data_IF_132184238574
#
_entry.id   IF_132184238574
#
_cell.length_a   1.000
_cell.length_b   1.000
_cell.length_c   1.000
_cell.angle_alpha   90.00
_cell.angle_beta   90.00
_cell.angle_gamma   90.00
#
_symmetry.space_group_name_H-M   'P 1'
#
loop_
_entity.id
_entity.type
_entity.pdbx_description
1 polymer ?
#
# COMPACT_ATOMS: atom_id res chain seq x y z
N UNK A 1 2.44 -38.65 78.91
CA UNK A 1 2.83 -39.49 77.64
C UNK A 1 1.50 -38.95 76.80
N UNK A 2 1.64 -37.76 76.05
CA UNK A 2 1.05 -37.52 74.80
C UNK A 2 -0.79 -37.56 74.80
N UNK A 3 -1.14 -36.21 75.40
CA UNK A 3 -2.94 -36.52 74.86
C UNK A 3 -2.95 -35.34 73.62
N UNK A 4 -3.74 -35.47 72.61
CA UNK A 4 -3.64 -35.33 71.30
C UNK A 4 -5.01 -34.33 71.75
N UNK A 5 -5.11 -32.89 71.54
CA UNK A 5 -6.33 -31.91 71.03
C UNK A 5 -6.09 -31.38 69.72
N UNK A 6 -7.30 -32.41 68.96
CA UNK A 6 -7.63 -31.98 67.59
C UNK A 6 -7.82 -30.27 67.31
N UNK A 7 -7.14 -29.80 66.87
CA UNK A 7 -7.82 -28.50 66.40
C UNK A 7 -8.26 -28.53 64.74
N UNK A 8 -9.55 -28.38 64.94
CA UNK A 8 -10.57 -28.41 63.98
C UNK A 8 -9.84 -26.98 63.28
N UNK A 9 -9.23 -26.69 62.20
CA UNK A 9 -9.00 -25.27 60.91
C UNK A 9 -10.58 -25.52 60.53
N UNK A 10 -11.36 -24.67 60.78
CA UNK A 10 -11.95 -24.42 59.36
C UNK A 10 -11.80 -23.59 58.40
N UNK A 11 -11.79 -23.55 57.47
CA UNK A 11 -10.65 -22.38 56.08
C UNK A 11 -11.83 -21.97 55.77
N UNK A 12 -12.19 -20.88 55.95
CA UNK A 12 -13.30 -20.03 55.37
C UNK A 12 -12.79 -19.68 54.04
N UNK A 13 -13.18 -20.50 52.79
CA UNK A 13 -13.12 -20.03 51.45
C UNK A 13 -13.92 -19.02 51.39
N UNK A 14 -13.71 -17.90 51.24
CA UNK A 14 -13.96 -16.93 50.81
C UNK A 14 -13.82 -16.43 49.18
N UNK A 15 -15.06 -17.50 48.65
CA UNK A 15 -15.36 -16.95 47.25
C UNK A 15 -15.34 -16.09 46.84
N UNK A 16 -14.21 -14.96 47.00
CA UNK A 16 -14.38 -13.50 46.09
C UNK A 16 -14.67 -14.29 45.16
N UNK A 17 -15.81 -13.82 44.06
CA UNK A 17 -16.24 -14.02 42.60
C UNK A 17 -15.21 -12.85 42.00
N UNK A 18 -13.95 -13.72 41.05
CA UNK A 18 -12.93 -13.11 40.72
C UNK A 18 -13.62 -12.27 39.73
N UNK A 19 -14.05 -10.75 39.67
CA UNK A 19 -14.67 -9.87 39.24
C UNK A 19 -14.59 -10.19 37.49
N UNK A 20 -14.89 -10.68 36.86
CA UNK A 20 -14.99 -11.09 35.48
C UNK A 20 -14.00 -9.97 34.80
N UNK A 21 -14.04 -8.89 34.97
CA UNK A 21 -13.62 -7.65 34.60
C UNK A 21 -11.99 -8.12 34.74
N UNK A 22 -11.78 -8.57 35.93
CA UNK A 22 -9.99 -8.53 36.24
C UNK A 22 -9.14 -9.33 34.79
N UNK A 23 -9.84 -10.16 34.39
CA UNK A 23 -9.10 -10.72 33.10
C UNK A 23 -9.35 -10.57 31.89
N UNK A 24 -9.31 -8.97 31.60
CA UNK A 24 -9.76 -8.16 30.21
C UNK A 24 -8.41 -7.28 30.63
N UNK A 25 -7.57 -7.67 29.42
CA UNK A 25 -6.52 -6.14 29.41
C UNK A 25 -7.21 -5.02 28.92
N UNK A 26 -6.92 -4.21 29.52
CA UNK A 26 -7.46 -2.91 29.29
C UNK A 26 -6.82 -1.47 28.96
N UNK A 27 -5.22 -2.43 28.51
CA UNK A 27 -3.95 -1.60 28.29
C UNK A 27 -4.02 -1.61 26.70
N UNK A 28 -4.94 -2.88 26.22
CA UNK A 28 -4.52 -2.91 24.85
C UNK A 28 -6.41 -2.76 24.41
N UNK A 29 -6.46 -2.13 23.71
CA UNK A 29 -7.84 -1.92 22.90
C UNK A 29 -7.66 -1.30 21.01
N UNK A 30 -8.80 -1.03 21.14
CA UNK A 30 -9.57 -0.74 19.60
C UNK A 30 -10.49 0.78 19.59
N UNK A 31 -9.99 1.48 18.99
CA UNK A 31 -11.07 2.57 19.65
C UNK A 31 -11.93 3.06 17.98
N UNK A 32 -12.92 3.45 17.76
CA UNK A 32 -13.86 3.91 17.22
C UNK A 32 -14.34 5.15 17.29
N UNK A 33 -14.16 6.06 16.46
CA UNK A 33 -15.21 7.59 16.51
C UNK A 33 -16.40 7.69 15.48
N UNK A 34 -17.24 7.86 16.10
CA UNK A 34 -18.59 7.80 15.56
C UNK A 34 -19.94 8.92 15.50
N UNK A 35 -20.70 8.91 14.46
CA UNK A 35 -21.92 9.35 15.20
C UNK A 35 -22.97 8.54 16.56
N UNK A 36 -23.57 8.95 17.11
CA UNK A 36 -24.79 8.36 18.09
C UNK A 36 -25.58 7.98 17.38
N UNK A 37 -26.68 6.99 17.38
CA UNK A 37 -27.82 6.50 16.81
C UNK A 37 -27.78 4.93 15.56
N UNK A 38 -26.34 4.57 15.33
CA UNK A 38 -25.51 4.15 14.01
C UNK A 38 -25.92 2.84 14.20
N UNK A 39 -26.37 1.75 13.26
CA UNK A 39 -25.85 0.39 13.48
C UNK A 39 -24.67 -0.26 13.36
N UNK A 40 -24.28 -1.15 14.14
CA UNK A 40 -22.82 -1.92 13.64
C UNK A 40 -22.98 -3.36 13.88
N UNK A 41 -22.29 -4.00 13.74
CA UNK A 41 -21.62 -5.49 13.76
C UNK A 41 -20.22 -5.66 13.97
N UNK A 42 -19.81 -6.43 14.83
CA UNK A 42 -18.55 -6.96 15.14
C UNK A 42 -18.47 -8.14 15.57
N UNK A 43 -17.37 -8.21 14.71
CA UNK A 43 -17.30 -10.11 15.27
C UNK A 43 -15.48 -9.82 15.65
N UNK A 44 -14.99 -10.64 16.43
CA UNK A 44 -13.96 -10.75 17.41
C UNK A 44 -12.81 -12.29 17.23
N UNK A 45 -11.73 -12.23 16.84
CA UNK A 45 -10.74 -12.99 17.15
C UNK A 45 -9.81 -12.81 17.79
N UNK A 46 -9.67 -13.86 19.03
CA UNK A 46 -8.06 -13.79 19.76
C UNK A 46 -6.96 -15.32 19.44
N UNK A 47 -5.88 -14.99 19.88
CA UNK A 47 -5.09 -16.21 20.00
C UNK A 47 -5.42 -17.51 21.09
N UNK A 48 -5.99 -16.84 21.88
CA UNK A 48 -6.78 -18.24 22.86
C UNK A 48 -8.21 -18.45 23.16
N UNK A 49 -8.88 -19.60 23.09
CA UNK A 49 -10.07 -19.43 23.12
C UNK A 49 -10.74 -19.27 24.56
N UNK A 50 -12.06 -18.59 24.51
CA UNK A 50 -12.37 -18.00 25.69
C UNK A 50 -11.66 -16.63 26.40
N UNK A 51 -11.30 -16.36 25.15
CA UNK A 51 -10.41 -14.76 25.60
C UNK A 51 -11.23 -14.09 26.09
N UNK A 52 -11.69 -13.18 26.98
CA UNK A 52 -12.23 -12.41 27.64
C UNK A 52 -12.05 -10.48 27.37
N UNK A 53 -13.06 -9.97 26.28
CA UNK A 53 -12.56 -8.87 25.84
C UNK A 53 -13.98 -7.84 26.55
N UNK A 54 -13.65 -6.44 26.34
CA UNK A 54 -15.21 -5.63 26.61
C UNK A 54 -15.48 -4.78 25.49
N UNK A 55 -16.64 -4.90 25.04
CA UNK A 55 -17.29 -3.87 24.07
C UNK A 55 -17.69 -2.79 24.98
N UNK A 56 -16.95 -1.95 24.95
CA UNK A 56 -17.78 -0.20 25.28
C UNK A 56 -17.92 0.82 24.59
N UNK A 57 -19.38 1.61 25.12
CA UNK A 57 -19.72 2.23 24.40
C UNK A 57 -20.79 3.32 24.64
N UNK A 58 -20.20 4.53 25.66
CA UNK A 58 -21.19 5.14 26.45
C UNK A 58 -20.95 4.42 27.92
N UNK A 59 -22.48 4.62 28.25
CA UNK A 59 -22.56 3.91 29.29
C UNK A 59 -22.68 2.14 29.45
N UNK A 60 -23.12 1.95 27.91
CA UNK A 60 -23.11 0.35 27.72
C UNK A 60 -21.35 -0.07 27.66
N UNK A 61 -21.55 -1.38 28.24
CA UNK A 61 -20.89 -1.97 28.42
C UNK A 61 -21.11 -3.85 28.43
N UNK A 62 -20.19 -4.74 27.59
CA UNK A 62 -20.45 -5.68 27.68
C UNK A 62 -19.09 -6.75 27.66
N UNK A 63 -19.23 -7.72 28.54
CA UNK A 63 -18.03 -8.63 28.51
C UNK A 63 -18.88 -9.94 27.57
N UNK A 64 -17.39 -9.64 26.75
CA UNK A 64 -17.63 -11.03 25.34
C UNK A 64 -16.51 -12.41 25.59
N UNK A 65 -17.00 -13.37 25.46
CA UNK A 65 -15.85 -14.14 25.33
C UNK A 65 -15.54 -14.47 23.64
N UNK A 66 -14.41 -14.26 23.17
CA UNK A 66 -14.22 -14.78 21.65
C UNK A 66 -13.38 -15.91 21.90
N UNK A 67 -13.27 -16.48 20.69
CA UNK A 67 -12.69 -17.96 20.06
C UNK A 67 -11.57 -17.19 19.29
N UNK A 68 -10.91 -18.46 18.68
CA UNK A 68 -9.70 -18.29 17.82
C UNK A 68 -9.83 -17.97 16.60
N UNK A 69 -11.33 -18.14 15.90
CA UNK A 69 -11.63 -18.30 14.49
C UNK A 69 -12.51 -16.98 14.58
N UNK A 70 -12.73 -15.85 13.66
CA UNK A 70 -13.55 -14.52 13.50
C UNK A 70 -14.84 -15.29 13.60
N UNK A 71 -15.52 -16.18 12.76
CA UNK A 71 -16.82 -16.57 12.73
C UNK A 71 -16.97 -17.86 13.34
N UNK A 72 -16.13 -18.12 14.65
CA UNK A 72 -16.31 -18.95 16.03
C UNK A 72 -17.19 -18.26 17.17
N UNK A 73 -16.57 -17.02 17.02
CA UNK A 73 -16.90 -15.93 18.12
C UNK A 73 -18.47 -15.48 17.80
N UNK A 74 -19.35 -15.55 19.04
CA UNK A 74 -20.73 -14.58 18.14
C UNK A 74 -20.54 -13.18 17.46
N UNK A 75 -21.31 -12.98 16.85
CA UNK A 75 -21.79 -11.73 15.94
C UNK A 75 -22.39 -10.49 17.27
N UNK A 76 -21.85 -9.38 17.49
CA UNK A 76 -22.58 -8.56 17.89
C UNK A 76 -22.85 -7.64 17.41
N UNK A 77 -23.95 -7.41 17.28
CA UNK A 77 -25.25 -6.25 16.84
C UNK A 77 -25.74 -4.84 17.45
N UNK A 78 -25.12 -4.02 17.36
CA UNK A 78 -25.22 -3.02 18.65
C UNK A 78 -25.87 -1.20 17.74
N UNK A 79 -25.99 -0.81 18.61
CA UNK A 79 -26.27 1.07 18.29
C UNK A 79 -25.39 1.36 18.71
N UNK A 80 -24.64 2.77 18.58
CA UNK A 80 -23.60 3.69 19.05
C UNK A 80 -24.36 4.49 20.11
N UNK A 81 -24.59 4.69 21.38
CA UNK A 81 -24.81 5.03 22.31
C UNK A 81 -23.82 6.27 22.43
N UNK A 82 -22.96 5.97 21.98
CA UNK A 82 -22.23 7.55 22.48
C UNK A 82 -20.80 7.90 21.13
N UNK A 83 -20.07 8.82 20.96
CA UNK A 83 -19.41 9.23 19.83
C UNK A 83 -18.09 8.44 19.72
N UNK A 84 -17.64 7.39 21.16
CA UNK A 84 -16.68 6.23 21.10
C UNK A 84 -16.97 5.07 21.79
N UNK A 85 -16.73 4.46 20.88
CA UNK A 85 -16.42 2.75 21.19
C UNK A 85 -15.41 2.35 20.86
N UNK A 86 -14.85 1.47 22.53
CA UNK A 86 -13.79 0.90 22.58
C UNK A 86 -14.44 -0.83 22.80
N UNK A 87 -12.97 -1.68 22.33
CA UNK A 87 -13.16 -2.77 22.56
C UNK A 87 -11.59 -3.07 23.37
N UNK A 88 -11.58 -3.42 24.20
CA UNK A 88 -10.71 -4.09 25.62
C UNK A 88 -10.76 -5.37 25.18
N UNK A 89 -9.12 -5.51 25.37
CA UNK A 89 -8.42 -7.35 25.36
C UNK A 89 -7.73 -7.59 24.26
N UNK A 90 -7.32 -8.47 24.74
CA UNK A 90 -6.27 -9.27 23.49
C UNK A 90 -6.51 -10.09 22.19
N UNK A 91 -7.11 -8.72 21.69
CA UNK A 91 -8.19 -8.98 20.46
C UNK A 91 -7.14 -9.28 19.11
N UNK A 92 -7.02 -9.92 18.62
CA UNK A 92 -5.94 -9.78 16.91
C UNK A 92 -6.43 -10.04 15.86
N UNK A 93 -7.83 -10.55 15.88
CA UNK A 93 -8.78 -10.09 14.60
C UNK A 93 -10.51 -9.06 14.85
N UNK A 94 -9.81 -8.90 13.85
CA UNK A 94 -11.63 -7.84 13.92
C UNK A 94 -12.48 -7.71 12.95
N UNK A 95 -13.50 -8.28 12.32
CA UNK A 95 -14.49 -7.75 11.39
C UNK A 95 -15.93 -6.91 12.06
N UNK A 96 -15.73 -5.84 11.01
CA UNK A 96 -16.44 -4.88 11.41
C UNK A 96 -17.10 -4.05 10.45
N UNK A 97 -18.71 -3.89 10.58
CA UNK A 97 -19.59 -3.11 9.67
C UNK A 97 -20.86 -2.54 10.24
N UNK A 98 -19.98 -1.21 9.38
CA UNK A 98 -21.58 -0.34 9.54
C UNK A 98 -22.51 0.19 8.76
N UNK A 99 -23.65 0.54 9.31
CA UNK A 99 -25.13 0.37 7.97
C UNK A 99 -24.53 1.63 6.76
N UNK A 100 -24.52 2.83 7.23
CA UNK A 100 -24.27 4.35 7.08
C UNK A 100 -23.48 5.37 7.00
N UNK A 101 -22.13 4.88 6.91
CA UNK A 101 -20.99 5.82 7.01
C UNK A 101 -20.84 7.21 8.45
N UNK A 102 -21.57 6.11 9.87
CA UNK A 102 -21.14 6.82 10.87
C UNK A 102 -20.38 6.68 11.51
N UNK A 103 -19.09 6.44 11.27
CA UNK A 103 -17.85 6.16 11.80
C UNK A 103 -16.56 6.59 11.32
N UNK A 104 -16.59 7.95 12.00
CA UNK A 104 -15.64 8.88 11.13
C UNK A 104 -13.99 8.49 11.95
N UNK A 105 -13.19 7.83 12.36
CA UNK A 105 -12.42 7.78 13.03
C UNK A 105 -12.22 5.93 13.17
N UNK A 106 -11.35 5.46 12.84
CA UNK A 106 -10.66 3.91 13.35
C UNK A 106 -9.30 4.01 13.56
N UNK A 107 -9.37 3.77 14.70
CA UNK A 107 -7.82 4.37 15.89
C UNK A 107 -7.61 2.57 16.04
N UNK A 108 -6.20 2.38 15.83
CA UNK A 108 -5.79 0.55 15.96
C UNK A 108 -4.40 0.61 16.50
N UNK A 109 -4.02 1.76 16.80
CA UNK A 109 -2.93 1.93 17.62
C UNK A 109 -2.46 1.56 18.36
N UNK A 110 -3.41 1.45 19.56
CA UNK A 110 -3.54 0.84 20.91
C UNK A 110 -3.53 -0.55 20.68
N UNK A 111 -3.51 -0.89 19.93
CA UNK A 111 -3.34 -2.90 19.67
C UNK A 111 -2.24 -3.07 18.38
N UNK A 112 -1.34 -3.07 18.69
CA UNK A 112 -0.29 -3.58 17.79
C UNK A 112 0.37 -4.93 17.28
N UNK A 113 -0.84 -5.93 18.58
CA UNK A 113 -0.94 -7.75 18.27
C UNK A 113 -2.23 -7.73 17.02
N UNK A 114 -2.86 -6.83 16.60
CA UNK A 114 -3.86 -7.09 15.66
C UNK A 114 -3.17 -7.75 14.14
N UNK A 115 -3.56 -8.74 13.72
CA UNK A 115 -2.70 -9.78 12.59
C UNK A 115 -4.36 -9.30 10.95
N UNK A 116 -5.28 -9.32 11.90
CA UNK A 116 -6.40 -9.21 10.75
C UNK A 116 -7.37 -8.15 10.70
N UNK A 117 -8.09 -7.47 9.64
CA UNK A 117 -8.81 -6.11 9.78
C UNK A 117 -9.71 -6.21 8.62
N UNK A 118 -11.09 -6.62 9.23
CA UNK A 118 -11.92 -6.19 7.69
C UNK A 118 -13.06 -5.11 8.61
N UNK A 119 -12.72 -3.75 7.88
CA UNK A 119 -13.72 -3.07 7.82
C UNK A 119 -14.97 -2.37 6.56
N UNK A 120 -16.11 -2.02 6.84
CA UNK A 120 -17.00 -1.76 5.64
C UNK A 120 -17.52 -0.90 6.21
N UNK A 121 -17.89 0.19 5.00
CA UNK A 121 -18.40 1.18 5.05
C UNK A 121 -18.14 2.35 5.98
N UNK A 122 -17.23 2.84 6.46
CA UNK A 122 -16.30 3.61 6.86
C UNK A 122 -16.40 5.23 6.11
N UNK A 123 -16.45 6.33 7.03
CA UNK A 123 -16.12 7.62 6.32
C UNK A 123 -15.07 8.28 6.52
N UNK A 124 -13.76 7.53 6.50
CA UNK A 124 -12.86 8.30 6.98
C UNK A 124 -11.77 8.44 5.23
N UNK A 125 -11.37 10.21 5.52
CA UNK A 125 -10.55 10.69 4.02
C UNK A 125 -9.00 9.75 4.38
N UNK A 126 -7.98 9.56 5.96
CA UNK A 126 -6.92 9.27 5.69
C UNK A 126 -6.72 8.14 6.68
N UNK A 127 -6.12 7.28 6.45
CA UNK A 127 -5.71 5.52 7.40
C UNK A 127 -4.40 5.72 7.79
N UNK A 128 -3.95 6.12 8.87
CA UNK A 128 -2.72 5.56 9.61
C UNK A 128 -2.84 4.18 10.38
N UNK A 129 -1.68 3.16 10.01
CA UNK A 129 -1.65 2.53 10.36
C UNK A 129 -0.05 1.93 11.64
N UNK A 130 0.31 2.94 11.73
CA UNK A 130 1.75 3.72 12.68
C UNK A 130 2.11 2.32 13.26
N UNK A 131 1.26 1.26 14.31
CA UNK A 131 1.84 0.63 14.98
C UNK A 131 1.07 -0.82 14.21
N UNK A 132 0.84 -1.01 13.20
CA UNK A 132 0.06 -2.44 12.72
C UNK A 132 1.15 -3.34 11.98
N UNK A 133 2.58 -3.28 12.54
CA UNK A 133 3.45 -4.00 12.21
C UNK A 133 3.21 -6.06 12.00
N UNK A 134 2.49 -6.44 13.12
CA UNK A 134 1.77 -7.83 12.87
C UNK A 134 0.36 -8.24 12.00
N UNK A 135 0.34 -6.96 10.90
CA UNK A 135 -0.55 -7.12 10.62
C UNK A 135 -0.29 -7.42 9.10
N UNK A 136 -1.53 -8.69 8.62
CA UNK A 136 -1.48 -10.28 7.41
C UNK A 136 -2.52 -9.56 6.44
N UNK A 137 -3.49 -8.96 7.09
CA UNK A 137 -4.91 -9.23 5.99
C UNK A 137 -5.29 -7.51 6.97
N UNK A 138 -5.36 -6.51 5.70
CA UNK A 138 -6.03 -5.68 5.38
C UNK A 138 -7.09 -5.60 4.76
N UNK A 139 -8.12 -5.21 4.77
CA UNK A 139 -9.46 -5.37 4.22
C UNK A 139 -10.17 -3.70 4.88
N UNK A 140 -11.03 -2.74 3.62
CA UNK A 140 -11.14 -1.70 3.77
C UNK A 140 -12.03 -1.50 2.69
N UNK A 141 -13.56 -1.54 2.98
CA UNK A 141 -14.45 -1.64 1.88
C UNK A 141 -15.51 -0.59 1.95
N UNK A 142 -15.91 -0.34 0.94
CA UNK A 142 -16.63 1.07 0.62
C UNK A 142 -16.40 2.70 1.57
N UNK A 143 -15.07 2.73 2.00
CA UNK A 143 -14.45 3.46 3.39
C UNK A 143 -14.51 4.91 3.11
N UNK A 144 -14.75 5.39 1.67
CA UNK A 144 -14.26 6.71 1.23
C UNK A 144 -13.01 7.10 1.87
N UNK A 145 -11.80 6.06 1.14
CA UNK A 145 -10.46 6.63 1.67
C UNK A 145 -10.23 7.47 0.41
N UNK A 146 -9.63 8.24 0.43
CA UNK A 146 -8.53 9.18 -0.37
C UNK A 146 -7.14 8.54 -0.48
N UNK A 147 -6.67 8.01 0.71
CA UNK A 147 -4.86 7.92 0.56
C UNK A 147 -4.93 6.86 1.93
N UNK A 148 -3.95 5.78 1.93
CA UNK A 148 -3.18 5.01 3.02
C UNK A 148 -1.86 5.07 2.57
N UNK A 149 -1.73 5.07 4.04
CA UNK A 149 -0.16 5.07 4.34
C UNK A 149 -0.03 3.67 4.70
N UNK A 150 1.15 2.96 3.78
CA UNK A 150 1.57 1.54 3.72
C UNK A 150 2.88 1.30 4.52
N UNK A 151 3.53 2.41 5.26
CA UNK A 151 4.59 2.17 5.94
C UNK A 151 4.31 1.67 7.12
N UNK A 152 5.39 0.43 7.75
CA UNK A 152 5.20 -0.20 8.79
C UNK A 152 4.43 -1.71 8.07
N UNK A 153 3.05 -1.35 6.82
CA UNK A 153 2.24 -3.07 6.94
C UNK A 153 3.08 -3.79 6.05
N UNK A 154 5.07 -4.03 5.97
CA UNK A 154 5.75 -4.76 5.17
C UNK A 154 5.33 -6.41 5.51
N UNK A 155 4.16 -6.62 6.25
CA UNK A 155 3.73 -8.53 6.74
C UNK A 155 2.66 -8.79 5.74
N UNK A 156 2.06 -7.72 5.33
CA UNK A 156 0.81 -7.93 4.06
C UNK A 156 0.75 -8.83 3.51
N UNK A 157 0.12 -9.61 3.62
CA UNK A 157 -0.28 -10.76 2.70
C UNK A 157 -1.29 -10.73 1.70
N UNK A 158 -2.48 -10.02 2.91
CA UNK A 158 -3.75 -9.60 1.52
C UNK A 158 -3.83 -8.14 2.06
N UNK A 159 -4.64 -7.28 0.76
CA UNK A 159 -4.83 -6.34 0.62
C UNK A 159 -6.25 -5.95 0.18
N UNK A 160 -7.29 -5.23 0.61
CA UNK A 160 -8.52 -5.07 0.02
C UNK A 160 -8.70 -3.81 0.19
N UNK A 161 -8.98 -2.80 -0.88
CA UNK A 161 -9.38 -1.52 -0.78
C UNK A 161 -10.74 -1.36 -1.72
N UNK A 162 -11.36 -2.41 -1.88
CA UNK A 162 -12.78 -2.38 -2.82
C UNK A 162 -13.41 -1.15 -2.61
N UNK A 163 -14.12 -0.56 -3.59
CA UNK A 163 -15.52 0.48 -3.37
C UNK A 163 -15.29 1.71 -2.88
N UNK A 164 -13.54 1.83 -2.72
CA UNK A 164 -13.16 3.48 -2.38
C UNK A 164 -12.67 4.03 -3.47
N UNK A 165 -14.03 5.23 -4.04
CA UNK A 165 -14.04 6.15 -5.26
C UNK A 165 -12.93 6.88 -5.10
N UNK A 166 -12.74 7.02 -4.13
CA UNK A 166 -12.10 8.38 -3.97
C UNK A 166 -10.64 8.16 -3.62
N UNK A 167 -10.38 7.08 -3.72
CA UNK A 167 -8.74 6.36 -3.92
C UNK A 167 -8.15 6.69 -5.04
N UNK A 168 -7.05 7.09 -4.81
CA UNK A 168 -7.05 7.66 -6.77
C UNK A 168 -5.30 7.19 -6.80
N UNK A 169 -4.37 6.97 -6.14
CA UNK A 169 -2.88 6.40 -6.00
C UNK A 169 -3.15 4.95 -4.90
N UNK A 170 -2.15 4.08 -5.45
CA UNK A 170 -1.51 3.10 -4.83
C UNK A 170 0.03 2.74 -4.90
N UNK A 171 0.45 3.32 -3.88
CA UNK A 171 2.03 3.08 -3.76
C UNK A 171 2.29 1.69 -3.16
N UNK A 172 2.56 0.42 -3.71
CA UNK A 172 2.79 -0.81 -2.99
C UNK A 172 3.98 -1.42 -2.46
N UNK A 173 5.05 -0.57 -2.97
CA UNK A 173 6.55 -0.93 -2.88
C UNK A 173 7.14 -1.73 -2.08
N UNK A 174 6.62 -1.54 -0.77
CA UNK A 174 7.08 -1.80 0.30
C UNK A 174 6.59 -3.17 1.17
N UNK A 175 4.97 -3.59 0.27
CA UNK A 175 4.34 -5.02 0.93
C UNK A 175 5.14 -6.33 -0.22
N UNK A 176 6.01 -6.51 0.23
CA UNK A 176 7.07 -7.56 -0.67
C UNK A 176 6.31 -8.93 -0.25
N UNK A 177 5.76 -8.70 0.87
CA UNK A 177 4.68 -10.46 0.85
C UNK A 177 3.73 -10.51 0.45
N UNK A 178 3.00 -9.58 0.06
CA UNK A 178 1.52 -9.27 -0.89
C UNK A 178 1.66 -10.41 -1.64
N UNK A 179 0.57 -11.11 -1.54
CA UNK A 179 -0.27 -12.04 -2.69
C UNK A 179 -1.22 -11.79 -3.11
N UNK A 180 -2.34 -11.29 -2.38
CA UNK A 180 -3.73 -10.59 -3.22
C UNK A 180 -3.87 -9.45 -2.82
N UNK A 181 -4.39 -8.43 -3.77
CA UNK A 181 -5.01 -7.43 -3.79
C UNK A 181 -6.03 -7.65 -4.43
N UNK A 182 -6.72 -6.21 -3.98
CA UNK A 182 -8.24 -6.14 -4.16
C UNK A 182 -8.73 -4.71 -3.63
N UNK A 183 -8.65 -4.07 -5.43
CA UNK A 183 -8.81 -2.50 -5.62
C UNK A 183 -10.09 -2.13 -6.81
N UNK A 184 -10.99 -3.31 -6.82
CA UNK A 184 -11.97 -2.96 -7.86
C UNK A 184 -13.06 -2.12 -7.10
N UNK A 185 -13.73 -1.04 -8.34
CA UNK A 185 -14.52 0.21 -7.73
C UNK A 185 -13.65 1.02 -7.22
N UNK A 186 -12.59 1.55 -7.71
CA UNK A 186 -11.98 2.32 -6.90
C UNK A 186 -11.68 3.67 -8.05
N UNK A 187 -11.23 4.89 -7.40
CA UNK A 187 -10.54 5.94 -8.66
C UNK A 187 -9.21 6.21 -9.00
N UNK A 188 -8.67 4.69 -8.72
CA UNK A 188 -7.27 4.28 -8.91
C UNK A 188 -6.86 4.84 -10.49
N UNK A 189 -6.06 5.69 -11.00
CA UNK A 189 -5.42 5.89 -11.76
C UNK A 189 -3.76 5.64 -12.12
N UNK A 190 -2.87 5.88 -11.08
CA UNK A 190 -2.01 5.48 -10.78
C UNK A 190 -1.74 4.33 -9.79
N UNK A 191 -0.84 3.00 -10.09
CA UNK A 191 -0.35 1.91 -9.45
C UNK A 191 0.58 1.81 -9.42
N UNK A 192 1.64 1.56 -8.20
CA UNK A 192 2.86 0.73 -8.50
C UNK A 192 2.77 -0.71 -7.71
N UNK A 193 3.19 -1.59 -8.06
CA UNK A 193 3.40 -2.80 -7.56
C UNK A 193 5.50 -3.44 -7.41
N UNK A 194 5.53 -2.38 -8.14
CA UNK A 194 6.97 -3.15 -8.45
C UNK A 194 7.73 -3.19 -7.01
N UNK A 195 8.32 -4.52 -7.04
CA UNK A 195 9.26 -5.47 -6.24
C UNK A 195 8.03 -6.45 -5.67
N UNK A 196 6.57 -6.31 -5.80
CA UNK A 196 6.19 -7.38 -5.09
C UNK A 196 5.77 -9.45 -5.86
N UNK A 197 7.02 -9.90 -5.71
CA UNK A 197 7.56 -10.92 -5.92
C UNK A 197 6.33 -12.05 -5.47
N UNK A 198 5.83 -11.89 -4.62
CA UNK A 198 4.50 -12.79 -4.15
C UNK A 198 2.91 -12.74 -4.73
N UNK A 199 3.02 -11.73 -5.66
CA UNK A 199 1.42 -11.50 -6.28
C UNK A 199 1.18 -12.93 -6.75
N UNK A 200 0.05 -13.29 -6.82
CA UNK A 200 -0.85 -13.95 -7.38
C UNK A 200 -1.85 -13.58 -7.84
N UNK A 201 -3.05 -13.00 -7.05
CA UNK A 201 -4.18 -12.70 -7.18
C UNK A 201 -4.71 -11.10 -6.99
N UNK A 202 -5.43 -10.64 -8.30
CA UNK A 202 -5.59 -9.38 -8.51
C UNK A 202 -7.11 -9.09 -9.00
N UNK A 203 -7.77 -8.41 -7.85
CA UNK A 203 -9.05 -7.79 -8.63
C UNK A 203 -9.02 -6.12 -9.04
N UNK A 204 -9.12 -5.81 -9.91
CA UNK A 204 -9.26 -4.33 -10.48
C UNK A 204 -9.64 -3.64 -11.38
N UNK A 205 -11.01 -4.14 -11.52
CA UNK A 205 -12.60 -3.79 -12.86
C UNK A 205 -12.70 -2.64 -12.12
N UNK A 206 -13.17 -2.33 -13.08
CA UNK A 206 -14.06 -0.74 -12.57
C UNK A 206 -13.56 0.62 -11.98
N UNK A 207 -11.59 0.56 -12.28
CA UNK A 207 -10.94 0.89 -12.08
C UNK A 207 -10.92 2.78 -13.16
N UNK A 208 -10.00 3.46 -12.86
CA UNK A 208 -9.66 4.56 -13.57
C UNK A 208 -8.21 4.63 -14.14
N UNK A 209 -7.64 3.55 -14.33
CA UNK A 209 -6.37 3.45 -15.31
C UNK A 209 -6.58 3.36 -16.66
N UNK A 210 -5.73 4.06 -16.66
CA UNK A 210 -5.44 4.49 -18.93
C UNK A 210 -5.17 3.39 -19.29
N UNK A 211 -4.46 3.47 -20.48
CA UNK A 211 -4.28 2.34 -21.23
C UNK A 211 -2.97 1.95 -20.60
N UNK A 212 -2.01 2.90 -20.70
CA UNK A 212 -0.62 3.15 -20.18
C UNK A 212 -0.67 2.42 -18.82
N UNK A 213 -1.67 2.79 -17.72
CA UNK A 213 -1.69 2.33 -17.01
C UNK A 213 -2.13 0.97 -16.68
N UNK A 214 -3.06 0.29 -17.50
CA UNK A 214 -2.95 -1.49 -17.92
C UNK A 214 -1.96 -1.98 -18.03
N UNK A 215 -0.93 -1.16 -19.08
CA UNK A 215 0.48 -1.94 -19.52
C UNK A 215 1.35 -1.87 -18.29
N UNK A 216 1.62 -0.62 -18.04
CA UNK A 216 2.41 -0.39 -16.70
C UNK A 216 2.55 -1.50 -15.41
N UNK A 217 1.24 -1.93 -14.52
CA UNK A 217 0.42 -2.69 -14.32
C UNK A 217 1.29 -4.19 -14.65
N UNK A 218 0.65 -4.69 -15.49
CA UNK A 218 1.07 -5.59 -16.30
C UNK A 218 2.66 -5.83 -16.91
N UNK A 219 3.23 -4.95 -16.70
CA UNK A 219 4.94 -4.65 -17.21
C UNK A 219 5.58 -4.96 -15.58
N UNK A 220 4.84 -4.46 -14.56
CA UNK A 220 5.02 -4.51 -13.16
C UNK A 220 5.13 -6.00 -12.34
N UNK A 221 3.85 -7.08 -13.01
CA UNK A 221 3.68 -8.14 -12.57
C UNK A 221 4.83 -9.10 -12.11
N UNK A 222 5.01 -9.96 -11.64
CA UNK A 222 6.23 -10.93 -11.39
C UNK A 222 5.85 -12.44 -12.06
N UNK A 223 7.16 -12.60 -12.71
CA UNK A 223 6.91 -13.98 -13.00
C UNK A 223 6.68 -15.05 -12.61
N UNK A 224 5.63 -15.62 -12.77
CA UNK A 224 4.52 -16.72 -12.51
C UNK A 224 5.55 -18.32 -12.58
N UNK A 225 5.84 -19.20 -11.74
CA UNK A 225 5.88 -20.33 -12.69
C UNK A 225 5.62 -21.49 -12.68
N UNK A 226 5.58 -22.36 -13.51
CA UNK A 226 4.80 -22.83 -14.46
C UNK A 226 3.87 -23.77 -13.66
N UNK A 227 4.00 -24.41 -12.19
CA UNK A 227 3.35 -25.12 -11.28
C UNK A 227 2.36 -23.73 -10.84
N UNK A 228 2.21 -22.31 -10.56
CA UNK A 228 1.57 -21.79 -10.05
C UNK A 228 1.32 -20.58 -10.90
N UNK A 229 0.12 -20.67 -11.14
CA UNK A 229 0.18 -19.17 -12.68
C UNK A 229 -0.73 -18.24 -11.54
N UNK A 230 -0.50 -17.22 -12.44
CA UNK A 230 -1.31 -15.57 -11.47
C UNK A 230 -2.47 -15.69 -12.22
N UNK A 231 -3.19 -14.75 -11.30
CA UNK A 231 -4.54 -14.50 -11.99
C UNK A 231 -5.30 -12.93 -12.01
N UNK A 232 -5.65 -12.81 -12.71
CA UNK A 232 -5.80 -11.18 -12.68
C UNK A 232 -7.57 -10.47 -13.05
N UNK A 233 -7.99 -10.32 -12.19
CA UNK A 233 -9.88 -9.48 -12.74
C UNK A 233 -10.18 -8.20 -13.20
N UNK A 234 -9.59 -8.20 -14.52
CA UNK A 234 -9.01 -6.59 -15.37
C UNK A 234 -10.93 -6.16 -15.58
N UNK A 235 -11.36 -6.70 -15.78
CA UNK A 235 -12.95 -5.84 -16.10
C UNK A 235 -14.11 -6.68 -15.24
N UNK A 236 -15.29 -5.85 -15.26
CA UNK A 236 -16.41 -6.45 -14.41
C UNK A 236 -16.93 -7.39 -15.85
N UNK A 237 -17.80 -6.67 -16.69
CA UNK A 237 -17.88 -7.39 -18.15
C UNK A 237 -17.57 -6.61 -19.07
N UNK A 238 -18.01 -6.73 -20.74
CA UNK A 238 -17.89 -6.13 -21.74
C UNK A 238 -18.72 -4.71 -21.67
N UNK A 239 -19.38 -4.71 -20.71
CA UNK A 239 -20.60 -3.22 -20.65
C UNK A 239 -20.12 -2.56 -19.81
N UNK A 240 -18.88 -2.31 -19.42
CA UNK A 240 -18.66 -1.65 -18.15
C UNK A 240 -17.85 -0.88 -19.17
N UNK A 241 -17.49 0.59 -18.49
CA UNK A 241 -16.98 1.99 -19.07
C UNK A 241 -15.24 1.47 -19.61
N UNK A 242 -14.64 0.46 -19.05
CA UNK A 242 -13.24 0.48 -18.54
C UNK A 242 -12.78 -0.56 -19.69
N UNK A 243 -13.74 -1.20 -19.95
CA UNK A 243 -13.45 -2.33 -21.03
C UNK A 243 -12.76 -2.10 -22.57
N UNK A 244 -12.94 -1.12 -23.17
CA UNK A 244 -12.15 -0.48 -24.05
C UNK A 244 -11.08 0.32 -24.03
N UNK A 245 -10.58 0.74 -22.96
CA UNK A 245 -9.64 0.62 -22.16
C UNK A 245 -8.63 -0.14 -22.31
N UNK A 246 -9.24 -1.27 -21.44
CA UNK A 246 -8.47 -2.28 -21.43
C UNK A 246 -7.56 -3.38 -22.82
N UNK A 247 -9.42 -3.22 -23.83
CA UNK A 247 -8.77 -3.94 -24.79
C UNK A 247 -7.82 -3.06 -25.71
N UNK A 248 -7.54 -1.85 -25.15
CA UNK A 248 -6.35 -0.79 -25.95
C UNK A 248 -4.75 -1.45 -25.41
N UNK A 249 -4.87 -2.11 -24.25
CA UNK A 249 -3.34 -2.21 -23.53
C UNK A 249 -2.91 -3.57 -24.16
N UNK A 250 -2.01 -4.04 -24.08
CA UNK A 250 -0.91 -5.30 -24.25
C UNK A 250 -1.00 -6.18 -23.12
N UNK A 251 -2.04 -7.12 -22.93
CA UNK A 251 -1.93 -8.17 -22.17
C UNK A 251 -1.06 -9.32 -22.71
N UNK A 252 -0.39 -9.68 -23.81
CA UNK A 252 1.15 -10.30 -23.88
C UNK A 252 2.08 -10.15 -23.12
N UNK A 253 2.39 -8.63 -22.51
CA UNK A 253 2.94 -8.62 -20.95
C UNK A 253 2.63 -9.27 -19.99
N UNK A 254 1.40 -9.71 -19.68
CA UNK A 254 1.19 -10.12 -18.39
C UNK A 254 0.76 -11.71 -19.17
N UNK A 255 0.40 -12.51 -19.96
CA UNK A 255 0.32 -13.56 -20.44
C UNK A 255 1.70 -14.08 -20.46
N UNK A 256 2.75 -13.60 -21.05
CA UNK A 256 3.99 -14.19 -20.87
C UNK A 256 4.48 -14.68 -19.57
N UNK A 257 3.86 -13.85 -18.60
CA UNK A 257 4.52 -14.09 -17.57
C UNK A 257 3.74 -14.86 -16.64
N UNK A 258 3.14 -15.95 -17.43
CA UNK A 258 2.17 -17.03 -16.48
C UNK A 258 1.12 -16.50 -15.93
N UNK A 259 0.51 -15.00 -16.32
CA UNK A 259 -0.86 -14.57 -15.47
C UNK A 259 -1.92 -14.87 -16.73
N UNK A 260 -3.30 -14.92 -16.23
CA UNK A 260 -4.44 -15.46 -16.46
C UNK A 260 -5.63 -14.30 -16.46
N UNK A 261 -5.33 -13.41 -17.42
CA UNK A 261 -6.66 -12.51 -16.87
C UNK A 261 -8.36 -12.65 -17.56
N UNK A 262 -9.21 -12.26 -16.69
CA UNK A 262 -10.06 -12.73 -16.71
C UNK A 262 -11.43 -11.87 -16.30
N UNK A 263 -12.62 -12.33 -16.82
CA UNK A 263 -13.97 -11.28 -16.33
C UNK A 263 -13.92 -11.46 -15.05
N UNK A 264 -15.11 -11.18 -14.00
CA UNK A 264 -15.59 -11.20 -13.08
C UNK A 264 -15.98 -12.45 -12.18
N UNK A 265 -16.37 -13.23 -13.65
CA UNK A 265 -16.90 -14.78 -13.14
C UNK A 265 -15.54 -15.66 -13.84
N UNK A 266 -14.59 -15.38 -13.46
CA UNK A 266 -13.30 -15.88 -13.98
C UNK A 266 -13.43 -16.60 -15.50
N UNK A 267 -14.33 -15.91 -16.36
CA UNK A 267 -13.69 -16.07 -17.97
C UNK A 267 -12.93 -15.50 -18.24
N UNK A 268 -11.80 -16.48 -19.19
CA UNK A 268 -10.68 -16.12 -19.62
C UNK A 268 -10.91 -15.17 -20.83
N UNK A 269 -10.21 -13.97 -20.61
CA UNK A 269 -10.14 -12.43 -21.88
C UNK A 269 -9.25 -13.06 -23.01
N UNK A 270 -10.01 -12.57 -24.13
CA UNK A 270 -8.93 -12.70 -25.33
C UNK A 270 -8.25 -11.40 -25.19
N UNK A 271 -7.18 -12.10 -26.13
CA UNK A 271 -6.16 -11.48 -26.14
C UNK A 271 -6.23 -9.72 -26.47
N UNK A 272 -5.77 -8.59 -25.97
CA UNK A 272 -5.72 -7.38 -26.21
C UNK A 272 -5.20 -6.70 -27.79
N UNK A 273 -5.29 -5.37 -28.11
CA UNK A 273 -4.73 -5.09 -29.53
C UNK A 273 -3.83 -4.42 -29.29
N UNK A 274 -3.56 -3.81 -27.94
CA UNK A 274 -2.37 -3.00 -27.89
C UNK A 274 -0.94 -3.36 -27.97
N UNK A 275 0.17 -2.45 -28.59
CA UNK A 275 1.14 -3.12 -29.21
C UNK A 275 2.40 -2.82 -27.91
N UNK A 276 2.25 -2.31 -26.65
CA UNK A 276 2.56 -1.87 -25.94
C UNK A 276 3.67 -3.39 -25.34
N UNK A 277 5.08 -3.06 -25.77
CA UNK A 277 6.10 -3.79 -25.02
C UNK A 277 7.16 -3.46 -24.26
N UNK A 278 6.66 -4.44 -23.08
CA UNK A 278 7.91 -4.18 -21.72
C UNK A 278 9.59 -4.23 -21.70
N UNK A 279 9.69 -5.23 -22.83
CA UNK A 279 11.07 -4.71 -23.11
C UNK A 279 11.34 -3.19 -23.38
N UNK A 280 10.44 -2.95 -24.01
CA UNK A 280 10.93 -1.25 -24.94
C UNK A 280 11.04 -0.54 -23.71
N UNK A 281 10.56 -1.01 -22.74
CA UNK A 281 10.95 -0.52 -21.33
C UNK A 281 12.37 -0.98 -21.06
N UNK A 282 12.86 -2.31 -21.09
CA UNK A 282 13.57 -2.62 -20.65
C UNK A 282 14.92 -2.20 -22.36
N UNK A 283 15.25 -1.25 -22.32
CA UNK A 283 16.41 -1.20 -22.22
C UNK A 283 16.83 -1.15 -20.40
N UNK A 284 17.88 -2.25 -20.67
CA UNK A 284 18.76 -2.54 -19.59
C UNK A 284 18.33 -1.24 -18.56
N UNK A 285 18.48 -1.57 -17.00
CA UNK A 285 18.29 -0.73 -16.25
C UNK A 285 20.15 -0.43 -16.16
N UNK A 286 20.54 0.45 -17.15
CA UNK A 286 21.54 0.88 -16.92
C UNK A 286 21.62 1.65 -15.83
N UNK A 287 21.84 1.01 -14.86
CA UNK A 287 22.30 2.18 -13.84
C UNK A 287 23.20 3.17 -14.09
N UNK A 288 22.55 4.19 -14.53
CA UNK A 288 23.15 5.29 -14.77
C UNK A 288 23.61 6.03 -13.73
N UNK A 289 24.28 5.67 -13.18
CA UNK A 289 25.75 6.36 -12.22
C UNK A 289 25.40 7.56 -12.63
N UNK A 290 24.32 8.41 -11.68
CA UNK A 290 24.42 10.02 -11.96
C UNK A 290 26.19 10.57 -11.91
N UNK A 291 26.49 10.82 -13.16
CA UNK A 291 28.04 11.49 -13.16
C UNK A 291 27.84 12.97 -12.18
N UNK A 292 28.24 12.58 -10.91
CA UNK A 292 28.34 13.91 -10.11
C UNK A 292 29.40 15.11 -10.47
N UNK A 293 28.66 16.40 -10.69
CA UNK A 293 29.81 17.04 -11.24
C UNK A 293 29.58 18.28 -10.53
N UNK A 294 30.58 19.13 -10.23
CA UNK A 294 30.80 20.64 -10.25
C UNK A 294 30.72 21.56 -11.52
N UNK A 295 29.29 22.34 -12.00
CA UNK A 295 29.70 23.15 -12.76
C UNK A 295 29.76 24.51 -12.47
N UNK A 296 30.01 25.25 -12.78
CA UNK A 296 30.63 26.87 -11.86
C UNK A 296 31.69 27.48 -13.11
N UNK A 297 31.18 28.71 -12.81
CA UNK A 297 30.19 29.49 -12.59
C UNK A 297 29.16 29.35 -12.87
N UNK A 298 27.83 28.89 -12.11
CA UNK A 298 26.62 29.03 -12.71
C UNK A 298 25.33 29.88 -12.03
N UNK A 299 25.26 31.46 -12.46
CA UNK A 299 25.17 31.62 -13.69
C UNK A 299 26.47 31.98 -14.59
N UNK A 300 26.76 31.45 -15.83
CA UNK A 300 27.88 31.77 -16.97
C UNK A 300 28.65 32.73 -17.87
N UNK A 301 29.16 33.73 -17.81
CA UNK A 301 29.45 34.27 -18.69
C UNK A 301 30.19 33.42 -20.43
N UNK A 302 30.91 33.65 -20.68
CA UNK A 302 31.95 33.11 -21.26
C UNK A 302 32.43 31.20 -20.98
N UNK A 303 33.05 30.87 -19.75
CA UNK A 303 33.42 29.70 -19.92
C UNK A 303 32.49 29.14 -18.25
N UNK A 304 32.59 27.46 -18.53
CA UNK A 304 31.79 26.81 -17.44
C UNK A 304 33.29 26.05 -17.42
N UNK A 305 34.09 25.88 -16.08
CA UNK A 305 34.44 24.49 -15.35
C UNK A 305 34.04 23.41 -15.13
N UNK A 306 33.80 22.43 -15.53
CA UNK A 306 33.34 20.53 -15.27
C UNK A 306 34.62 20.21 -14.15
N UNK A 307 34.31 19.70 -13.29
CA UNK A 307 34.77 18.84 -12.36
C UNK A 307 34.15 17.59 -12.33
N UNK A 308 34.19 16.54 -12.43
CA UNK A 308 33.90 15.57 -12.50
C UNK A 308 34.76 14.27 -11.56
N UNK A 309 34.36 13.28 -11.02
CA UNK A 309 34.80 11.86 -10.32
C UNK A 309 35.72 11.05 -11.36
N UNK A 310 34.90 10.88 -12.77
CA UNK A 310 35.08 10.16 -13.71
C UNK A 310 35.64 10.33 -15.02
N UNK A 311 36.25 10.33 -15.52
CA UNK A 311 36.37 10.99 -17.09
C UNK A 311 35.06 11.50 -17.60
N UNK A 312 34.92 12.25 -18.64
CA UNK A 312 34.06 12.62 -19.70
C UNK A 312 34.60 11.94 -20.73
N UNK A 313 34.10 11.17 -21.26
CA UNK A 313 34.09 11.20 -22.51
C UNK A 313 33.55 12.44 -23.86
N UNK A 314 32.25 12.44 -23.46
CA UNK A 314 31.20 13.22 -24.51
C UNK A 314 30.32 14.05 -23.36
N UNK A 315 30.73 15.24 -23.94
CA UNK A 315 29.27 16.61 -23.66
C UNK A 315 28.80 16.82 -24.75
N UNK A 316 27.65 17.51 -23.99
CA UNK A 316 26.45 18.21 -24.85
C UNK A 316 26.06 18.87 -24.54
N UNK A 317 25.49 20.36 -24.99
CA UNK A 317 24.92 21.45 -24.55
C UNK A 317 23.35 21.27 -25.51
N UNK A 318 22.79 21.49 -25.12
CA UNK A 318 21.17 21.62 -25.70
C UNK A 318 20.31 23.22 -25.30
N UNK A 319 20.04 23.86 -25.93
CA UNK A 319 19.21 24.60 -25.58
C UNK A 319 17.67 24.33 -25.25
N UNK A 320 17.12 25.20 -24.82
CA UNK A 320 15.94 25.15 -24.16
C UNK A 320 14.86 24.63 -25.33
N UNK A 321 14.63 24.42 -26.05
CA UNK A 321 14.03 23.76 -27.65
C UNK A 321 14.49 22.44 -27.46
N UNK A 322 15.18 21.76 -26.90
CA UNK A 322 15.94 20.29 -26.63
C UNK A 322 17.08 20.52 -28.16
N UNK A 323 17.17 21.44 -28.64
CA UNK A 323 18.45 21.67 -30.27
C UNK A 323 19.45 21.34 -29.43
N UNK A 324 20.60 20.80 -30.07
CA UNK A 324 21.62 20.47 -29.53
C UNK A 324 22.85 21.76 -30.26
N UNK A 325 23.26 22.32 -29.01
CA UNK A 325 24.34 23.66 -29.96
C UNK A 325 25.47 23.37 -29.46
N UNK A 326 26.21 22.51 -28.79
CA UNK A 326 27.43 22.16 -28.46
C UNK A 326 27.81 20.67 -28.28
N UNK A 327 28.81 19.74 -28.95
CA UNK A 327 29.31 18.45 -29.07
C UNK A 327 30.68 18.31 -28.31
N UNK A 328 31.34 17.88 -28.03
CA UNK A 328 32.69 17.78 -27.77
C UNK A 328 32.84 16.51 -26.77
N UNK A 329 34.03 16.22 -26.99
CA UNK A 329 35.09 14.52 -26.16
C UNK A 329 36.20 14.93 -25.56
N UNK A 330 35.48 15.44 -24.42
CA UNK A 330 36.49 15.81 -23.61
C UNK A 330 37.72 14.91 -23.05
N UNK A 331 37.72 13.73 -22.98
CA UNK A 331 38.29 12.73 -22.62
C UNK A 331 39.02 13.23 -21.01
N UNK A 332 38.71 13.70 -20.10
CA UNK A 332 39.14 14.67 -18.96
C UNK A 332 37.96 14.71 -18.07
N UNK A 333 38.50 14.47 -16.79
CA UNK A 333 37.62 14.66 -15.67
C UNK A 333 37.41 16.20 -14.69
N UNK A 334 38.73 17.18 -15.50
CA UNK A 334 37.87 18.48 -14.88
C UNK A 334 38.61 18.60 -16.21
N UNK A 335 37.79 20.27 -16.92
CA UNK A 335 38.38 21.21 -17.90
C UNK A 335 37.56 22.15 -18.08
N UNK A 336 37.56 22.93 -18.97
CA UNK A 336 37.29 24.48 -19.08
C UNK A 336 36.06 23.88 -20.41
N UNK A 337 34.71 24.62 -20.50
CA UNK A 337 33.94 24.61 -21.73
C UNK A 337 33.74 25.99 -22.14
N UNK A 338 34.40 26.57 -23.24
CA UNK A 338 33.23 27.53 -24.11
C UNK A 338 32.12 27.57 -24.54
N UNK A 339 31.38 28.89 -23.69
CA UNK A 339 30.09 29.10 -24.26
C UNK A 339 29.95 30.64 -24.61
N UNK A 340 30.69 31.60 -25.08
CA UNK A 340 30.65 32.58 -25.50
C UNK A 340 29.94 33.20 -26.83
N UNK A 341 29.75 31.86 -27.34
CA UNK A 341 29.13 31.88 -28.39
C UNK A 341 27.40 31.70 -28.38
N UNK A 342 27.30 31.37 -27.55
CA UNK A 342 25.50 30.98 -27.13
C UNK A 342 24.93 32.41 -26.59
N UNK A 343 23.61 32.53 -27.09
CA UNK A 343 23.03 33.87 -26.63
C UNK A 343 22.71 33.55 -24.45
N UNK A 344 21.73 34.48 -24.39
CA UNK A 344 22.12 34.50 -23.06
C UNK A 344 20.07 33.83 -22.76
N UNK A 345 20.34 32.48 -21.75
CA UNK A 345 19.40 31.51 -22.16
C UNK A 345 19.28 30.37 -20.83
N UNK A 346 18.78 29.79 -20.91
CA UNK A 346 18.81 28.22 -20.16
C UNK A 346 19.55 27.01 -20.78
N UNK A 347 20.31 26.28 -20.50
CA UNK A 347 20.96 25.56 -21.30
C UNK A 347 20.79 24.04 -20.71
N UNK A 348 20.73 23.10 -21.38
CA UNK A 348 21.17 21.79 -20.29
C UNK A 348 22.29 21.31 -20.83
N UNK A 349 23.43 20.82 -20.27
CA UNK A 349 24.25 20.23 -20.19
C UNK A 349 24.34 19.00 -19.73
N UNK A 350 24.38 18.02 -20.75
CA UNK A 350 24.50 16.87 -20.43
C UNK A 350 26.06 16.06 -20.68
N UNK A 351 26.99 15.34 -20.03
CA UNK A 351 27.85 14.51 -19.40
C UNK A 351 27.49 13.07 -19.86
N UNK A 352 28.89 12.27 -20.31
CA UNK A 352 28.85 11.03 -20.24
C UNK A 352 30.22 10.61 -20.52
N UNK A 353 30.37 9.51 -19.05
CA UNK A 353 31.52 9.08 -18.70
C UNK A 353 31.14 7.61 -18.71
N UNK A 354 32.56 6.94 -18.86
CA UNK A 354 32.15 5.27 -18.63
C UNK A 354 31.08 4.85 -17.82
N UNK A 355 30.99 5.19 -16.80
CA UNK A 355 30.10 4.75 -15.62
C UNK A 355 28.60 5.11 -15.75
N UNK A 356 28.23 6.18 -16.48
CA UNK A 356 26.81 6.88 -16.83
C UNK A 356 26.71 8.23 -17.20
N UNK A 357 25.64 9.14 -17.28
CA UNK A 357 25.53 10.15 -18.11
C UNK A 357 24.66 11.05 -16.88
N UNK A 358 24.96 12.39 -16.81
CA UNK A 358 24.55 13.46 -16.06
C UNK A 358 24.37 14.14 -16.61
N UNK A 359 22.98 14.92 -16.27
CA UNK A 359 22.34 16.36 -16.98
C UNK A 359 22.48 17.47 -15.43
N UNK A 360 22.91 18.92 -16.43
CA UNK A 360 23.12 19.95 -15.57
C UNK A 360 22.77 21.42 -16.24
N UNK A 361 21.53 21.70 -15.55
CA UNK A 361 21.18 22.83 -15.93
C UNK A 361 22.44 23.83 -15.96
N UNK A 362 22.45 24.91 -17.16
CA UNK A 362 23.33 25.60 -16.81
C UNK A 362 22.37 27.33 -17.32
N UNK A 363 22.95 28.69 -16.84
CA UNK A 363 22.26 29.79 -16.71
C UNK A 363 23.39 30.85 -17.77
N UNK A 364 22.91 31.13 -19.01
CA UNK A 364 24.18 32.18 -19.81
C UNK A 364 24.06 33.00 -19.73
N UNK A 365 24.39 34.28 -18.82
CA UNK A 365 24.11 35.55 -18.73
C UNK A 365 24.71 36.26 -19.95
#
# INVERSE_FOLDING_TARGET
>A
MKFIKKILLILFSCFVPINSYSQVNMERFIEFKCNVGANFSVNLAADSSNTKAIIKNGMYEKIVNIQIGLFSSPSYNLNTRDTIIRIYGNVTKIDFRCSDGFIRDFNIDSNSYLTQIWAYNLVYKNVSFNNSNNLEVLYLQYSRIESIDFRNLENLIYLGVPGNEELTKLDLRELTRLKILMFQNTGVSDININGLNELRDIDCYNTNLSTMGYDSLFCALPECSDSLSGMIVVIYDSTYSDFPTYMSSNSQNLISKNWFPTDRNYQLMPPTNGTFDCSSIWIDDVELDFVEAKVYPNPAIDYLCIETKEVVQRLEVYDALGKRVISKTPNQNNFSLDISNLEKGIYILKLQTNEGIGSYKIVKN
#
